data_IF_261828929185
#
_entry.id   IF_261828929185
#
_cell.length_a   1.000
_cell.length_b   1.000
_cell.length_c   1.000
_cell.angle_alpha   90.00
_cell.angle_beta   90.00
_cell.angle_gamma   90.00
#
_symmetry.space_group_name_H-M   'P 1'
#
loop_
_entity.id
_entity.type
_entity.pdbx_description
1 polymer ?
#
# COMPACT_ATOMS: atom_id res chain seq x y z
N UNK A 1 6.60 28.34 -4.74
CA UNK A 1 6.11 29.02 -4.14
C UNK A 1 5.29 28.20 -3.33
N UNK A 2 5.42 28.21 -2.01
CA UNK A 2 5.62 26.59 -1.04
C UNK A 2 4.13 26.48 -1.25
N UNK A 3 3.10 24.87 -1.09
CA UNK A 3 1.89 24.94 -1.18
C UNK A 3 1.24 25.42 0.08
N UNK A 4 1.49 25.59 0.82
CA UNK A 4 0.63 26.60 1.98
C UNK A 4 0.37 28.30 1.71
N UNK A 5 1.14 29.05 0.57
CA UNK A 5 1.12 30.02 0.49
C UNK A 5 -0.04 29.87 -0.93
N UNK A 6 0.24 29.17 -1.56
CA UNK A 6 -0.51 29.06 -3.32
C UNK A 6 -2.00 28.64 -2.53
N UNK A 7 -1.66 27.99 -1.60
CA UNK A 7 -3.59 27.19 -0.84
C UNK A 7 -3.90 28.77 -0.51
N UNK A 8 -3.76 29.68 0.52
CA UNK A 8 -3.63 30.87 0.87
C UNK A 8 -4.46 32.10 -0.11
N UNK A 9 -3.33 32.20 -0.89
CA UNK A 9 -3.81 32.84 -1.78
C UNK A 9 -4.61 32.72 -3.17
N UNK A 10 -4.83 31.37 -3.21
CA UNK A 10 -6.16 31.06 -4.08
C UNK A 10 -7.34 31.03 -3.45
N UNK A 11 -7.24 31.25 -1.89
CA UNK A 11 -8.26 31.10 -1.16
C UNK A 11 -8.77 32.59 -0.95
N UNK A 12 -7.65 33.52 -1.03
CA UNK A 12 -7.96 34.82 -0.82
C UNK A 12 -8.24 35.42 -2.12
N UNK A 13 -8.30 34.95 -3.40
CA UNK A 13 -8.31 35.94 -4.42
C UNK A 13 -10.40 35.35 -4.60
N UNK A 14 -10.52 34.57 -3.79
CA UNK A 14 -12.06 34.17 -3.90
C UNK A 14 -12.85 34.70 -2.83
N UNK A 15 -12.07 35.46 -1.81
CA UNK A 15 -12.51 35.99 -0.46
C UNK A 15 -13.19 34.99 0.28
N UNK A 16 -12.52 34.16 0.37
CA UNK A 16 -12.85 32.77 1.30
C UNK A 16 -12.04 33.02 2.86
N UNK A 17 -12.89 32.84 3.89
CA UNK A 17 -12.18 32.34 4.69
C UNK A 17 -11.79 30.97 4.93
N UNK A 18 -11.10 30.56 5.83
CA UNK A 18 -10.64 29.38 6.20
C UNK A 18 -11.52 28.30 6.53
N UNK A 19 -12.72 28.88 6.88
CA UNK A 19 -13.83 28.09 7.34
C UNK A 19 -14.60 28.07 6.20
N UNK A 20 -14.74 28.77 5.20
CA UNK A 20 -15.55 28.65 3.68
C UNK A 20 -14.66 27.44 2.79
N UNK A 21 -13.05 27.99 2.93
CA UNK A 21 -12.69 26.17 2.00
C UNK A 21 -12.97 25.54 2.86
N UNK A 22 -12.87 25.25 4.26
CA UNK A 22 -12.96 24.05 5.00
C UNK A 22 -14.29 23.23 4.42
N UNK A 23 -15.69 23.87 4.46
CA UNK A 23 -16.87 23.56 4.36
C UNK A 23 -16.83 23.03 2.49
N UNK A 24 -16.57 23.65 1.41
CA UNK A 24 -16.15 23.29 0.22
C UNK A 24 -15.53 22.28 -0.19
N UNK A 25 -14.77 21.52 0.86
CA UNK A 25 -13.58 20.60 0.39
C UNK A 25 -14.00 19.14 1.98
N UNK A 26 -14.88 19.63 2.62
CA UNK A 26 -15.46 18.94 3.90
C UNK A 26 -14.44 18.28 4.54
N UNK A 27 -13.61 19.23 5.05
CA UNK A 27 -12.70 19.29 6.15
C UNK A 27 -13.16 20.39 7.86
N UNK A 28 -12.47 19.88 8.87
CA UNK A 28 -12.43 21.33 9.55
C UNK A 28 -11.69 22.49 9.50
N UNK A 29 -12.02 23.33 9.81
CA UNK A 29 -11.31 24.67 9.96
C UNK A 29 -9.67 24.72 9.88
N UNK A 30 -9.69 23.76 11.51
CA UNK A 30 -7.76 23.61 11.49
C UNK A 30 -7.40 22.98 10.98
N UNK A 31 -7.50 21.95 10.28
CA UNK A 31 -6.81 21.29 9.32
C UNK A 31 -6.87 22.12 8.19
N UNK A 32 -7.85 23.02 7.38
CA UNK A 32 -7.06 23.92 6.63
C UNK A 32 -6.11 24.98 6.85
N UNK A 33 -5.77 25.36 8.53
CA UNK A 33 -5.44 26.14 9.22
C UNK A 33 -3.80 25.30 9.04
N UNK A 34 -3.43 24.38 9.42
CA UNK A 34 -2.35 23.45 9.26
C UNK A 34 -1.92 23.65 8.16
N UNK A 35 -2.51 23.33 7.09
CA UNK A 35 -1.82 23.83 5.91
C UNK A 35 -1.58 24.95 5.20
N UNK A 36 -2.13 25.75 5.63
CA UNK A 36 -1.77 27.19 5.56
C UNK A 36 -0.63 27.78 6.41
N UNK A 37 -0.31 26.76 7.44
CA UNK A 37 0.75 27.00 8.35
C UNK A 37 2.45 25.81 8.44
N UNK A 38 2.11 25.41 7.19
CA UNK A 38 3.03 24.42 6.72
C UNK A 38 3.20 23.48 8.24
N UNK A 39 2.21 23.16 8.91
CA UNK A 39 2.56 22.22 10.16
C UNK A 39 2.03 20.60 9.63
N UNK A 40 1.10 20.50 8.50
CA UNK A 40 1.16 19.10 7.59
C UNK A 40 0.32 19.41 6.40
N UNK A 41 0.61 18.45 5.57
CA UNK A 41 0.37 18.20 3.87
C UNK A 41 -1.00 17.45 4.21
N UNK A 42 -2.08 17.96 2.68
CA UNK A 42 -3.31 17.52 2.64
C UNK A 42 -2.98 15.76 2.14
N UNK A 43 -3.77 15.03 2.18
CA UNK A 43 -3.99 13.70 1.22
C UNK A 43 -3.99 14.19 -0.55
N UNK A 44 -3.54 12.80 -0.81
CA UNK A 44 -3.53 13.37 -2.37
C UNK A 44 -5.17 13.32 -3.44
N UNK A 45 -6.18 12.39 -2.08
CA UNK A 45 -7.47 13.06 -2.38
C UNK A 45 -8.13 14.38 -2.54
N UNK A 46 -7.65 15.02 -1.59
CA UNK A 46 -7.97 16.31 -1.35
C UNK A 46 -7.05 17.58 -2.10
N UNK A 47 -5.84 16.81 -2.80
CA UNK A 47 -5.36 17.85 -3.34
C UNK A 47 -5.91 17.90 -4.60
N UNK A 48 -6.30 16.66 -5.50
CA UNK A 48 -7.25 16.41 -6.37
C UNK A 48 -8.55 17.60 -6.37
N UNK A 49 -9.15 17.40 -5.16
CA UNK A 49 -10.58 18.86 -4.65
C UNK A 49 -9.84 19.83 -4.69
N UNK A 50 -8.83 20.23 -4.69
CA UNK A 50 -8.55 21.66 -4.18
C UNK A 50 -8.27 21.74 -5.67
N UNK A 51 -7.53 21.34 -6.58
CA UNK A 51 -7.17 21.63 -7.83
C UNK A 51 -8.50 21.73 -8.69
N UNK A 52 -9.52 20.63 -8.72
CA UNK A 52 -10.90 21.13 -9.07
C UNK A 52 -11.58 22.43 -8.55
N UNK A 53 -11.55 22.47 -7.31
CA UNK A 53 -11.92 23.47 -6.80
C UNK A 53 -11.76 24.90 -7.07
N UNK A 54 -10.31 25.14 -7.18
CA UNK A 54 -9.47 25.88 -7.96
C UNK A 54 -9.42 26.31 -8.98
N UNK A 55 -10.26 25.30 -10.11
CA UNK A 55 -9.63 25.57 -11.70
C UNK A 55 -8.60 25.45 -12.07
N UNK A 56 -7.14 24.99 -11.47
CA UNK A 56 -5.75 24.58 -11.76
C UNK A 56 -5.04 23.22 -11.73
N UNK A 57 -3.90 23.05 -12.53
CA UNK A 57 -3.48 21.77 -12.58
C UNK A 57 -2.90 21.25 -11.09
N UNK A 58 -2.93 19.82 -10.57
CA UNK A 58 -2.28 19.48 -9.00
C UNK A 58 -0.57 20.22 -9.44
N UNK A 59 0.34 19.77 -10.68
CA UNK A 59 1.27 20.58 -10.92
C UNK A 59 1.24 22.35 -10.28
N UNK A 60 0.62 22.82 -10.72
CA UNK A 60 0.88 24.56 -10.24
C UNK A 60 0.31 24.24 -9.10
N UNK A 61 -0.39 23.94 -8.49
CA UNK A 61 -1.12 23.98 -7.03
C UNK A 61 0.25 23.77 -5.80
N UNK A 62 1.54 22.67 -6.74
CA UNK A 62 2.24 22.26 -5.63
C UNK A 62 3.81 22.92 -6.06
N UNK A 63 3.45 24.07 -6.78
CA UNK A 63 4.64 24.53 -7.62
C UNK A 63 5.92 24.91 -6.75
N UNK A 64 7.04 24.57 -6.67
CA UNK A 64 8.10 24.26 -6.07
C UNK A 64 7.97 23.83 -4.98
N UNK A 65 7.26 22.93 -4.24
CA UNK A 65 7.28 22.25 -2.66
C UNK A 65 7.69 20.60 -3.40
N UNK A 66 9.09 20.57 -3.16
CA UNK A 66 9.71 19.27 -3.62
C UNK A 66 9.70 18.25 -2.29
N UNK A 67 8.89 18.83 -1.17
CA UNK A 67 8.50 17.62 0.05
C UNK A 67 7.59 17.37 -0.38
N UNK A 68 6.45 17.64 -0.13
CA UNK A 68 5.21 17.67 -0.80
C UNK A 68 4.85 16.61 -1.89
N UNK A 69 5.74 17.15 -3.14
CA UNK A 69 5.77 16.38 -4.23
C UNK A 69 6.22 14.92 -3.83
N UNK A 70 7.18 14.96 -3.08
CA UNK A 70 8.30 13.87 -2.66
C UNK A 70 7.20 12.85 -1.53
N UNK A 71 6.56 13.14 -0.66
CA UNK A 71 5.20 12.30 0.05
C UNK A 71 4.24 11.90 -1.12
N UNK A 72 3.66 12.62 -1.99
CA UNK A 72 2.55 12.44 -2.74
C UNK A 72 2.96 10.93 -3.60
N UNK A 73 4.62 10.84 -4.16
CA UNK A 73 5.24 9.70 -4.28
C UNK A 73 5.27 8.73 -4.14
N UNK A 74 5.64 9.23 -2.28
CA UNK A 74 6.08 7.80 -1.19
C UNK A 74 4.47 7.18 -1.14
N UNK A 75 3.15 7.97 -1.19
CA UNK A 75 2.08 7.86 -0.44
C UNK A 75 1.32 6.89 -1.78
N UNK A 76 1.62 7.32 -3.11
CA UNK A 76 1.14 6.35 -4.39
C UNK A 76 1.75 5.26 -5.03
N UNK A 77 3.08 5.24 -4.28
CA UNK A 77 3.70 3.56 -4.15
C UNK A 77 3.32 3.00 -3.00
N UNK A 78 2.64 3.60 -1.92
CA UNK A 78 2.38 2.98 -0.68
C UNK A 78 0.65 2.09 -1.41
N UNK A 79 -0.19 2.95 -2.23
CA UNK A 79 -1.21 2.35 -2.25
C UNK A 79 -1.45 1.34 -3.91
N UNK A 80 -0.16 1.18 -4.58
CA UNK A 80 0.38 0.14 -5.51
C UNK A 80 0.35 -1.11 -4.90
N UNK A 81 0.41 -1.28 -3.84
CA UNK A 81 0.33 -2.86 -2.97
C UNK A 81 -0.78 -3.83 -3.49
N UNK A 82 -0.44 -4.79 -4.60
CA UNK A 82 -1.63 -4.73 -5.40
C UNK A 82 -2.29 -6.55 -4.75
N UNK A 83 -3.57 -6.01 -4.84
CA UNK A 83 -4.09 -7.26 -4.16
C UNK A 83 -3.83 -9.02 -4.58
N UNK A 84 -2.89 -8.80 -5.64
CA UNK A 84 -2.38 -10.35 -6.12
C UNK A 84 -1.09 -10.19 -5.56
N UNK A 85 -0.72 -9.51 -5.61
CA UNK A 85 1.16 -9.83 -4.20
C UNK A 85 0.91 -10.48 -3.06
N UNK A 86 -0.60 -10.03 -2.35
CA UNK A 86 -0.54 -10.53 -1.33
C UNK A 86 -0.95 -11.51 -1.60
N UNK A 87 -1.86 -12.12 -2.26
CA UNK A 87 -2.27 -13.76 -2.49
C UNK A 87 -1.29 -14.73 -2.45
N UNK A 88 -0.02 -14.18 -3.58
CA UNK A 88 0.95 -15.18 -3.96
C UNK A 88 1.83 -15.44 -2.54
N UNK A 89 2.49 -13.95 -1.69
CA UNK A 89 2.47 -14.34 -0.09
C UNK A 89 2.22 -15.78 0.28
N UNK A 90 0.64 -15.51 0.25
CA UNK A 90 0.14 -16.35 1.28
C UNK A 90 -0.09 -17.94 1.02
N UNK A 91 -0.23 -17.80 -0.23
CA UNK A 91 0.30 -18.78 -0.91
C UNK A 91 1.81 -19.50 -0.82
N UNK A 92 2.70 -18.53 -0.73
CA UNK A 92 4.21 -19.22 -0.56
C UNK A 92 4.13 -19.52 1.45
N UNK A 93 3.17 -18.39 1.75
CA UNK A 93 3.58 -19.13 3.49
C UNK A 93 2.83 -20.83 3.97
N UNK A 94 1.58 -20.55 3.14
CA UNK A 94 0.87 -22.23 2.93
C UNK A 94 1.66 -23.16 2.73
N UNK A 95 2.26 -22.96 1.42
CA UNK A 95 3.38 -24.03 1.40
C UNK A 95 4.52 -24.34 2.15
N UNK A 96 5.15 -23.38 2.77
CA UNK A 96 6.02 -23.38 4.04
C UNK A 96 5.92 -24.08 5.30
N UNK A 97 4.14 -23.48 5.73
CA UNK A 97 3.66 -24.34 6.58
C UNK A 97 3.18 -25.83 6.44
N UNK A 98 2.89 -26.35 5.01
CA UNK A 98 2.74 -27.68 4.81
C UNK A 98 4.49 -28.73 5.02
N UNK A 99 5.25 -28.14 4.31
CA UNK A 99 6.89 -28.20 4.88
C UNK A 99 7.29 -28.63 6.12
N UNK A 100 6.87 -27.30 7.23
CA UNK A 100 7.26 -27.42 8.39
C UNK A 100 6.17 -28.42 9.32
N UNK A 101 4.79 -28.85 8.86
CA UNK A 101 4.10 -30.13 8.99
C UNK A 101 4.72 -31.36 8.99
N UNK A 102 5.32 -31.42 7.76
CA UNK A 102 6.24 -32.61 7.15
C UNK A 102 7.25 -33.31 7.89
N UNK A 103 8.25 -31.53 8.31
CA UNK A 103 9.68 -31.83 8.96
C UNK A 103 8.94 -32.72 10.42
N UNK A 104 7.59 -32.10 11.10
CA UNK A 104 7.66 -32.39 12.34
C UNK A 104 6.77 -34.02 12.38
N UNK A 105 6.36 -34.35 11.12
CA UNK A 105 5.91 -35.41 11.35
C UNK A 105 7.01 -36.16 11.35
N UNK A 106 7.71 -36.38 10.49
CA UNK A 106 9.10 -37.09 10.07
C UNK A 106 9.92 -37.15 11.39
N UNK A 107 10.05 -36.00 12.09
CA UNK A 107 10.62 -36.29 13.35
C UNK A 107 9.53 -36.70 14.25
N UNK A 108 8.49 -37.06 14.53
CA UNK A 108 8.02 -37.86 15.49
C UNK A 108 7.74 -39.26 15.01
N UNK A 109 7.67 -39.69 13.82
CA UNK A 109 8.03 -41.04 13.38
C UNK A 109 9.20 -41.25 13.76
N UNK A 110 10.16 -40.78 13.71
CA UNK A 110 11.77 -41.65 13.94
C UNK A 110 11.73 -41.18 15.61
N UNK A 111 11.28 -40.39 16.37
CA UNK A 111 11.89 -40.38 17.56
C UNK A 111 11.08 -41.29 18.50
N UNK A 112 9.52 -41.46 18.21
CA UNK A 112 8.27 -42.10 18.76
C UNK A 112 7.80 -43.51 18.34
N UNK A 113 8.61 -43.79 17.16
CA UNK A 113 8.49 -44.59 16.30
C UNK A 113 6.95 -44.63 16.31
N UNK A 114 6.15 -43.86 15.86
CA UNK A 114 4.89 -43.35 15.29
C UNK A 114 5.02 -43.73 13.97
N UNK A 115 3.91 -44.59 13.05
CA UNK A 115 3.81 -45.17 12.02
C UNK A 115 2.41 -43.69 11.44
N UNK A 116 2.61 -42.61 11.39
CA UNK A 116 1.92 -41.37 11.24
C UNK A 116 2.56 -41.31 9.45
N UNK A 117 1.38 -41.95 8.96
CA UNK A 117 1.29 -41.14 7.39
C UNK A 117 0.31 -40.46 6.87
N UNK A 118 0.56 -39.04 6.80
CA UNK A 118 -0.33 -38.03 5.79
C UNK A 118 -0.84 -38.83 4.22
N UNK A 119 -1.85 -38.84 3.95
CA UNK A 119 -2.42 -38.75 2.48
C UNK A 119 -1.61 -40.26 1.82
N UNK A 120 -2.13 -41.51 1.97
CA UNK A 120 -1.38 -42.77 1.48
C UNK A 120 -1.31 -42.51 -0.37
N UNK A 121 -2.49 -41.86 -1.14
CA UNK A 121 -2.72 -41.68 -2.35
C UNK A 121 -1.90 -40.75 -2.97
N UNK A 122 -1.01 -41.55 -3.76
CA UNK A 122 -0.31 -40.49 -4.71
C UNK A 122 0.89 -39.96 -4.20
N UNK A 123 2.12 -40.33 -3.45
CA UNK A 123 2.84 -39.50 -2.98
C UNK A 123 3.84 -39.10 -3.47
N UNK A 124 3.88 -38.68 -4.76
CA UNK A 124 4.77 -38.09 -5.66
C UNK A 124 4.17 -36.50 -5.54
N UNK A 125 2.63 -36.20 -5.76
CA UNK A 125 1.90 -34.86 -5.80
C UNK A 125 2.02 -34.22 -3.88
N UNK A 126 2.06 -35.20 -3.11
CA UNK A 126 2.53 -35.01 -2.02
C UNK A 126 3.58 -33.96 -1.75
N UNK A 127 4.18 -34.94 -2.14
CA UNK A 127 5.78 -34.86 -1.72
C UNK A 127 6.29 -33.13 -2.61
N UNK A 128 6.11 -33.27 -3.83
CA UNK A 128 6.04 -32.09 -3.93
C UNK A 128 5.42 -30.89 -4.19
N UNK A 129 4.05 -30.78 -3.51
CA UNK A 129 3.09 -30.12 -3.10
C UNK A 129 3.44 -28.94 -2.42
N UNK A 130 3.74 -29.32 -1.28
CA UNK A 130 4.63 -27.41 -0.75
C UNK A 130 5.51 -27.15 -1.51
N UNK A 131 6.62 -27.70 -2.32
CA UNK A 131 7.78 -26.99 -2.65
C UNK A 131 6.71 -26.06 -4.04
N UNK A 132 6.06 -27.03 -4.99
CA UNK A 132 5.12 -26.03 -5.80
C UNK A 132 4.59 -24.88 -5.41
N UNK A 133 3.89 -25.17 -4.35
CA UNK A 133 3.08 -23.62 -3.95
C UNK A 133 4.07 -22.60 -3.25
N UNK A 134 5.59 -23.28 -3.32
CA UNK A 134 6.36 -22.13 -3.01
C UNK A 134 6.96 -21.12 -3.87
N UNK A 135 6.91 -22.33 -5.02
CA UNK A 135 7.55 -21.54 -6.27
C UNK A 135 6.83 -20.67 -7.33
N UNK A 136 5.69 -21.00 -7.28
CA UNK A 136 4.42 -20.35 -7.69
C UNK A 136 4.18 -19.16 -6.82
N UNK A 137 3.78 -19.01 -5.32
CA UNK A 137 4.37 -18.34 -4.74
C UNK A 137 5.06 -16.58 -4.82
N UNK A 138 6.58 -17.62 -4.58
CA UNK A 138 7.76 -16.80 -4.86
C UNK A 138 7.73 -15.95 -6.40
N UNK A 139 7.67 -16.32 -7.49
CA UNK A 139 7.50 -16.20 -8.70
C UNK A 139 6.15 -15.29 -8.87
N UNK A 140 5.41 -15.71 -8.48
CA UNK A 140 3.95 -14.72 -8.07
C UNK A 140 3.74 -13.28 -7.99
N UNK A 141 4.64 -13.64 -5.96
CA UNK A 141 4.76 -12.22 -5.91
C UNK A 141 6.32 -11.56 -6.05
N UNK A 142 7.02 -11.85 -6.58
CA UNK A 142 8.36 -11.06 -7.67
C UNK A 142 7.53 -10.37 -8.79
N UNK A 143 7.01 -11.22 -9.78
CA UNK A 143 6.40 -10.66 -11.05
C UNK A 143 5.16 -9.30 -10.20
N UNK A 144 4.51 -9.41 -9.16
CA UNK A 144 3.57 -8.24 -9.44
C UNK A 144 4.45 -7.19 -8.25
N UNK A 145 5.59 -7.53 -7.76
CA UNK A 145 6.81 -6.50 -7.09
C UNK A 145 6.72 -5.85 -8.41
N UNK A 146 7.64 -6.60 -8.96
CA UNK A 146 8.74 -5.85 -10.49
C UNK A 146 7.11 -4.77 -11.14
N UNK A 147 6.16 -5.19 -11.83
CA UNK A 147 4.84 -4.53 -12.08
C UNK A 147 4.50 -3.10 -11.47
N UNK A 148 4.03 -3.43 -10.15
CA UNK A 148 3.81 -2.17 -9.70
C UNK A 148 4.49 -1.65 -8.43
N UNK A 149 5.36 -1.67 -7.87
CA UNK A 149 5.95 -1.31 -6.86
C UNK A 149 7.68 -0.52 -7.34
N UNK A 150 8.00 -1.39 -7.99
CA UNK A 150 9.41 -0.51 -8.80
C UNK A 150 8.82 0.63 -10.49
#
# INVERSE_FOLDING_TARGET
MIFSKRLKDEREKRGWSQNDLAEKIHVSRQTVSKWETEKNYPSIEILIKLSDLFDITIDELLRSDEELKEKIIQDSKQLLHPKWKITFESIFIVGFILLLSKLVIFLLNKFTGADITILKDNPVIINFLPMILMVIGGIGSDYFKKKYVD
#
